data_IF_240401871884
#
_entry.id   IF_240401871884
#
_cell.length_a   1.000
_cell.length_b   1.000
_cell.length_c   1.000
_cell.angle_alpha   90.00
_cell.angle_beta   90.00
_cell.angle_gamma   90.00
#
_symmetry.space_group_name_H-M   'P 1'
#
loop_
_entity.id
_entity.type
_entity.pdbx_description
1 polymer ?
#
# COMPACT_ATOMS: atom_id res chain seq x y z
N UNK A 1 -53.56 5.19 28.99
CA UNK A 1 -54.80 4.20 29.43
C UNK A 1 -55.07 3.55 27.50
N UNK A 2 -54.36 2.68 28.08
CA UNK A 2 -54.67 1.12 27.93
C UNK A 2 -56.13 0.83 26.85
N UNK A 3 -55.84 -0.04 26.23
CA UNK A 3 -56.26 -1.43 25.95
C UNK A 3 -57.63 -1.94 26.61
N UNK A 4 -58.64 -2.59 25.39
CA UNK A 4 -58.16 -3.21 24.63
C UNK A 4 -59.92 -4.08 24.04
N UNK A 5 -59.74 -4.21 22.60
CA UNK A 5 -60.29 -5.54 22.16
C UNK A 5 -61.40 -6.21 22.49
N UNK A 6 -62.39 -6.70 21.30
CA UNK A 6 -62.68 -8.03 21.01
C UNK A 6 -63.34 -7.70 19.58
N UNK A 7 -62.85 -8.75 18.27
CA UNK A 7 -63.25 -9.48 17.14
C UNK A 7 -64.75 -9.19 16.59
N UNK A 8 -64.55 -9.55 14.92
CA UNK A 8 -65.22 -10.35 14.78
C UNK A 8 -64.98 -10.85 13.31
N UNK A 9 -64.95 -12.61 13.39
CA UNK A 9 -64.82 -13.40 13.18
C UNK A 9 -65.04 -13.77 11.32
N UNK A 10 -64.38 -13.62 10.39
CA UNK A 10 -64.40 -14.05 8.88
C UNK A 10 -63.68 -15.44 8.16
N UNK A 11 -64.53 -16.06 8.55
CA UNK A 11 -64.26 -17.59 8.02
C UNK A 11 -64.22 -17.50 6.45
N UNK A 12 -63.63 -17.50 5.46
CA UNK A 12 -63.92 -18.23 4.59
C UNK A 12 -62.03 -18.72 3.78
N UNK A 13 -62.54 -20.53 3.91
CA UNK A 13 -61.90 -21.31 3.42
C UNK A 13 -61.94 -21.40 2.48
N UNK A 14 -61.34 -21.60 1.20
CA UNK A 14 -61.11 -22.96 0.34
C UNK A 14 -59.96 -22.39 -0.86
N UNK A 15 -59.91 -23.25 -1.62
CA UNK A 15 -58.32 -23.29 -1.36
C UNK A 15 -57.07 -23.75 -3.12
N UNK A 16 -56.17 -23.99 -2.44
CA UNK A 16 -55.09 -24.69 -4.05
C UNK A 16 -54.92 -23.80 -5.05
N UNK A 17 -54.12 -23.13 -5.51
CA UNK A 17 -53.31 -24.07 -6.50
C UNK A 17 -51.72 -23.41 -6.26
N UNK A 18 -51.12 -24.09 -5.61
CA UNK A 18 -49.38 -24.02 -5.79
C UNK A 18 -49.16 -23.98 -6.83
N UNK A 19 -48.97 -23.12 -7.83
CA UNK A 19 -48.33 -22.71 -9.05
C UNK A 19 -46.55 -22.33 -8.48
N UNK A 20 -46.14 -23.50 -8.07
CA UNK A 20 -44.41 -23.86 -8.07
C UNK A 20 -43.73 -23.07 -9.66
N UNK A 21 -43.97 -21.86 -9.82
CA UNK A 21 -43.28 -21.01 -10.93
C UNK A 21 -41.55 -21.09 -10.00
N UNK A 22 -40.99 -22.10 -10.18
CA UNK A 22 -39.79 -22.26 -9.80
C UNK A 22 -38.88 -21.44 -10.94
N UNK A 23 -38.57 -19.97 -9.91
CA UNK A 23 -37.71 -18.60 -9.50
C UNK A 23 -36.39 -19.43 -9.94
N UNK A 24 -35.74 -20.50 -10.96
CA UNK A 24 -34.64 -20.71 -10.54
C UNK A 24 -33.62 -19.62 -10.63
N UNK A 25 -33.37 -19.91 -9.17
CA UNK A 25 -32.52 -19.07 -8.34
C UNK A 25 -30.90 -19.03 -9.22
N UNK A 26 -30.86 -18.08 -9.76
CA UNK A 26 -29.82 -17.73 -10.81
C UNK A 26 -28.44 -18.85 -10.32
N UNK A 27 -27.84 -19.40 -11.45
CA UNK A 27 -27.06 -20.29 -10.85
C UNK A 27 -25.85 -20.13 -10.26
N UNK A 28 -25.15 -20.22 -9.62
CA UNK A 28 -23.93 -20.13 -9.07
C UNK A 28 -22.92 -19.48 -9.91
N UNK A 29 -22.21 -18.30 -8.99
CA UNK A 29 -21.48 -17.61 -9.38
C UNK A 29 -20.49 -17.89 -10.25
N UNK A 30 -20.24 -17.60 -11.67
CA UNK A 30 -20.31 -18.21 -12.48
C UNK A 30 -18.41 -18.12 -12.77
N UNK A 31 -17.71 -19.08 -13.49
CA UNK A 31 -15.83 -18.49 -13.55
C UNK A 31 -16.01 -17.21 -13.77
N UNK A 32 -16.55 -16.82 -14.61
CA UNK A 32 -16.28 -15.76 -15.24
C UNK A 32 -16.16 -14.44 -14.30
N UNK A 33 -17.94 -14.92 -13.71
CA UNK A 33 -17.99 -13.50 -12.10
C UNK A 33 -16.94 -13.74 -11.25
N UNK A 34 -16.24 -14.76 -11.22
CA UNK A 34 -14.62 -14.93 -10.18
C UNK A 34 -13.71 -14.48 -10.62
N UNK A 35 -13.51 -14.64 -11.93
CA UNK A 35 -12.41 -13.86 -12.73
C UNK A 35 -12.11 -12.43 -12.97
N UNK A 36 -13.77 -11.71 -13.39
CA UNK A 36 -13.68 -10.43 -12.87
C UNK A 36 -13.62 -9.89 -11.73
N UNK A 37 -14.31 -9.97 -10.67
CA UNK A 37 -14.15 -10.07 -9.45
C UNK A 37 -12.77 -9.40 -8.70
N UNK A 38 -11.58 -10.22 -9.49
CA UNK A 38 -10.31 -10.52 -8.74
C UNK A 38 -9.60 -9.58 -10.07
N UNK A 39 -10.24 -9.47 -11.20
CA UNK A 39 -9.45 -8.20 -11.76
C UNK A 39 -9.94 -6.97 -11.22
N UNK A 40 -11.01 -6.37 -10.94
CA UNK A 40 -11.43 -5.66 -10.35
C UNK A 40 -10.06 -5.54 -9.11
N UNK A 41 -10.24 -6.45 -7.62
CA UNK A 41 -9.69 -6.36 -6.66
C UNK A 41 -7.87 -6.37 -7.16
N UNK A 42 -7.31 -6.74 -8.14
CA UNK A 42 -6.33 -6.55 -8.60
C UNK A 42 -6.10 -5.23 -9.17
N UNK A 43 -6.61 -4.21 -9.82
CA UNK A 43 -6.67 -3.06 -10.26
C UNK A 43 -7.13 -2.20 -9.18
N UNK A 44 -7.54 -2.44 -8.30
CA UNK A 44 -7.84 -1.19 -7.30
C UNK A 44 -6.81 -1.41 -6.75
N UNK A 45 -6.09 -2.18 -6.11
CA UNK A 45 -4.91 -2.00 -5.16
C UNK A 45 -3.96 -1.85 -6.32
N UNK A 46 -3.79 -2.34 -7.64
CA UNK A 46 -2.26 -1.79 -8.14
C UNK A 46 -2.55 -0.12 -8.68
N UNK A 47 -3.68 0.21 -8.25
CA UNK A 47 -3.67 1.86 -8.60
C UNK A 47 -3.48 2.11 -7.02
N UNK A 48 -3.79 1.57 -5.90
CA UNK A 48 -3.37 2.27 -4.57
C UNK A 48 -1.68 1.73 -4.70
N UNK A 49 -1.24 0.76 -4.95
CA UNK A 49 0.18 0.83 -4.82
C UNK A 49 1.10 1.86 -5.46
N UNK A 50 0.66 1.95 -6.88
CA UNK A 50 0.88 3.13 -7.90
C UNK A 50 0.73 4.42 -7.10
N UNK A 51 -0.14 4.87 -6.53
CA UNK A 51 -0.44 6.35 -5.10
C UNK A 51 0.77 5.83 -4.79
N UNK A 52 1.04 5.09 -3.67
CA UNK A 52 2.14 4.57 -2.80
C UNK A 52 3.32 4.95 -2.90
N UNK A 53 3.98 4.40 -4.23
CA UNK A 53 4.76 4.36 -5.02
C UNK A 53 5.29 5.97 -5.25
N UNK A 54 4.24 6.95 -5.72
CA UNK A 54 4.49 7.99 -6.02
C UNK A 54 4.39 9.35 -4.94
N UNK A 55 3.65 8.92 -4.02
CA UNK A 55 3.77 8.95 -2.54
C UNK A 55 5.30 9.27 -1.98
N UNK A 56 5.84 8.23 -2.04
CA UNK A 56 7.21 7.94 -1.65
C UNK A 56 8.37 8.52 -2.38
N UNK A 57 8.08 8.91 -4.08
CA UNK A 57 9.22 9.78 -4.28
C UNK A 57 9.11 10.84 -4.13
N UNK A 58 7.67 11.57 -4.02
CA UNK A 58 7.33 13.03 -3.53
C UNK A 58 8.58 13.30 -2.31
N UNK A 59 8.37 12.27 -1.18
CA UNK A 59 8.39 12.63 -0.17
C UNK A 59 10.30 12.72 -0.56
N UNK A 60 11.03 11.54 -0.61
CA UNK A 60 12.27 11.10 -1.11
C UNK A 60 12.53 12.56 -1.63
N UNK A 61 11.80 13.33 -2.63
CA UNK A 61 12.52 14.35 -3.51
C UNK A 61 12.55 15.23 -2.57
N UNK A 62 11.31 15.61 -1.73
CA UNK A 62 11.49 16.91 -0.82
C UNK A 62 12.62 16.45 0.28
N UNK A 63 12.84 15.33 0.74
CA UNK A 63 14.11 14.81 1.57
C UNK A 63 15.41 15.21 0.89
N UNK A 64 15.49 15.38 -0.55
CA UNK A 64 16.82 15.49 -0.92
C UNK A 64 17.02 16.57 -0.90
N UNK A 65 15.92 17.74 -1.18
CA UNK A 65 16.10 18.85 -1.20
C UNK A 65 16.16 19.90 0.10
N UNK A 66 15.84 19.04 1.38
CA UNK A 66 16.26 19.30 2.76
C UNK A 66 17.47 19.45 3.00
N UNK A 67 17.85 17.73 2.54
CA UNK A 67 19.10 17.79 2.77
C UNK A 67 20.47 18.31 2.32
N UNK A 68 20.07 18.85 1.19
CA UNK A 68 21.08 20.04 0.16
C UNK A 68 21.14 20.97 1.22
N UNK A 69 19.72 21.66 1.88
CA UNK A 69 19.92 22.90 2.67
C UNK A 69 20.49 22.75 3.81
N UNK A 70 20.42 21.95 4.13
CA UNK A 70 21.41 21.88 5.38
C UNK A 70 22.84 21.05 5.61
N UNK A 71 23.03 20.56 4.37
CA UNK A 71 24.47 20.24 3.74
C UNK A 71 25.10 21.97 3.64
N UNK A 72 24.40 23.13 3.07
CA UNK A 72 24.77 24.23 2.61
C UNK A 72 25.16 24.89 3.93
N UNK A 73 23.90 24.87 5.16
CA UNK A 73 24.24 25.35 6.62
C UNK A 73 25.03 24.87 7.29
N UNK A 74 25.59 23.61 7.76
CA UNK A 74 26.48 23.08 8.11
C UNK A 74 28.21 23.62 7.34
N UNK A 75 28.11 23.91 6.27
CA UNK A 75 29.24 24.19 5.45
C UNK A 75 29.91 25.61 5.60
N UNK A 76 28.61 26.45 5.99
CA UNK A 76 28.79 27.69 6.31
C UNK A 76 29.04 27.84 7.86
N UNK A 77 28.15 26.99 8.40
CA UNK A 77 28.72 26.78 9.90
C UNK A 77 30.37 26.77 10.34
N UNK A 78 30.68 25.72 9.39
CA UNK A 78 32.38 25.40 9.14
C UNK A 78 33.35 26.28 8.91
N UNK A 79 33.14 27.32 7.99
CA UNK A 79 33.58 27.94 7.58
C UNK A 79 33.72 29.29 8.70
N UNK A 80 32.10 29.47 9.08
CA UNK A 80 32.27 31.15 9.55
C UNK A 80 32.90 30.67 11.07
N UNK A 81 33.12 29.61 11.49
CA UNK A 81 33.72 29.16 12.57
C UNK A 81 35.02 28.76 12.58
N UNK A 82 35.29 28.38 11.26
CA UNK A 82 36.60 28.14 11.08
C UNK A 82 36.92 26.33 11.96
N UNK A 83 36.10 25.80 11.42
CA UNK A 83 36.03 24.21 12.16
C UNK A 83 37.13 23.23 11.67
N UNK A 84 38.37 22.56 11.90
CA UNK A 84 39.22 21.94 11.64
C UNK A 84 38.61 20.58 11.38
N UNK A 85 38.22 20.01 13.13
CA UNK A 85 38.16 19.00 13.83
C UNK A 85 37.00 18.39 13.88
N UNK A 86 35.96 17.06 14.04
CA UNK A 86 35.34 16.87 15.30
C UNK A 86 34.90 17.34 16.19
N UNK A 87 35.90 17.63 17.23
CA UNK A 87 36.11 17.69 18.49
C UNK A 87 35.59 19.50 18.60
N UNK A 88 36.27 19.83 17.59
CA UNK A 88 35.07 21.23 17.86
C UNK A 88 33.95 21.67 17.21
N UNK A 89 33.57 20.64 15.58
CA UNK A 89 32.35 20.84 15.57
C UNK A 89 31.02 19.93 16.75
N UNK A 90 31.61 19.82 17.49
CA UNK A 90 30.73 18.95 18.65
C UNK A 90 30.57 20.40 19.29
N UNK A 91 31.39 21.72 19.44
CA UNK A 91 31.02 22.45 20.83
C UNK A 91 29.97 23.53 19.79
N UNK A 92 29.84 23.58 18.52
CA UNK A 92 28.52 24.24 18.10
C UNK A 92 27.27 23.44 17.85
N UNK A 93 26.38 23.67 18.63
CA UNK A 93 25.52 23.35 18.80
C UNK A 93 25.08 22.81 17.53
N UNK A 94 24.30 24.23 16.85
CA UNK A 94 24.03 24.26 15.76
C UNK A 94 24.47 23.21 14.44
N UNK A 95 26.16 23.31 14.38
CA UNK A 95 26.79 22.69 12.77
C UNK A 95 26.22 21.11 13.45
N UNK A 96 26.68 20.86 14.59
CA UNK A 96 26.56 19.53 15.64
C UNK A 96 24.83 18.94 14.82
N UNK A 97 24.07 19.55 15.37
CA UNK A 97 22.28 19.43 14.98
C UNK A 97 22.64 19.00 13.64
N UNK A 98 23.01 20.28 12.99
CA UNK A 98 22.78 19.50 11.44
C UNK A 98 23.58 18.34 10.83
N UNK A 99 24.86 17.99 11.42
CA UNK A 99 24.99 16.86 10.93
C UNK A 99 24.44 15.32 11.12
N UNK A 100 23.90 15.45 12.68
CA UNK A 100 22.74 14.38 12.96
C UNK A 100 21.61 14.42 12.16
N UNK A 101 21.04 15.85 11.86
CA UNK A 101 20.01 15.61 10.77
C UNK A 101 20.11 15.51 9.45
N UNK A 102 21.46 15.31 8.91
CA UNK A 102 22.07 14.88 7.67
C UNK A 102 21.60 13.55 7.60
N UNK A 103 22.52 12.88 8.64
CA UNK A 103 22.27 11.55 8.54
C UNK A 103 20.99 10.86 8.88
N UNK A 104 19.98 10.87 9.96
CA UNK A 104 18.78 10.78 9.66
C UNK A 104 17.95 11.15 8.10
N UNK A 105 17.71 12.06 7.58
CA UNK A 105 17.64 12.24 6.33
C UNK A 105 18.39 11.75 5.51
N UNK A 106 19.20 11.03 5.61
CA UNK A 106 19.78 9.91 4.28
C UNK A 106 19.46 8.44 4.83
N UNK A 107 18.89 8.77 6.14
CA UNK A 107 18.55 7.30 6.76
C UNK A 107 17.25 6.81 5.95
N UNK A 108 16.53 7.96 6.47
CA UNK A 108 14.73 7.94 5.41
C UNK A 108 15.01 7.99 3.93
N UNK A 109 15.94 8.59 3.47
CA UNK A 109 15.85 8.32 1.91
C UNK A 109 16.01 6.97 1.74
N UNK A 110 17.01 6.30 2.44
CA UNK A 110 17.28 4.64 1.92
C UNK A 110 15.86 4.14 2.34
N UNK A 111 15.02 4.06 3.09
CA UNK A 111 13.84 3.91 3.62
C UNK A 111 13.14 3.70 2.51
N UNK A 112 12.77 5.08 2.47
CA UNK A 112 12.02 5.55 0.90
C UNK A 112 12.06 4.73 -0.15
N UNK A 113 13.38 4.92 -0.78
CA UNK A 113 13.95 4.06 -1.85
C UNK A 113 13.67 2.45 -1.79
N UNK A 114 13.74 1.51 -0.72
CA UNK A 114 13.45 0.59 -0.30
C UNK A 114 11.54 -0.02 -0.69
N UNK A 115 10.96 1.32 0.29
CA UNK A 115 9.95 1.17 -0.23
C UNK A 115 9.13 1.54 -1.74
N UNK A 116 9.65 2.03 -2.22
CA UNK A 116 9.02 2.56 -3.65
C UNK A 116 9.75 1.55 -4.74
N UNK A 117 10.94 0.10 -4.32
CA UNK A 117 11.18 -0.89 -4.50
C UNK A 117 10.30 -2.01 -4.43
N UNK A 118 9.49 -1.79 -3.22
CA UNK A 118 8.81 -3.12 -3.25
C UNK A 118 7.14 -2.59 -3.92
N UNK A 119 7.05 -1.70 -3.96
CA UNK A 119 5.80 -0.97 -4.63
C UNK A 119 5.80 -1.42 -6.25
N UNK A 120 6.99 -0.66 -6.68
CA UNK A 120 7.17 -1.07 -8.21
C UNK A 120 7.09 -3.09 -8.47
N UNK A 121 7.48 -3.58 -7.39
CA UNK A 121 7.38 -5.24 -7.85
C UNK A 121 6.28 -5.15 -7.27
N UNK A 122 5.12 -4.80 -6.62
CA UNK A 122 4.08 -4.97 -6.32
C UNK A 122 3.37 -5.06 -7.49
N UNK A 123 3.09 -3.27 -8.27
CA UNK A 123 2.70 -3.03 -9.18
C UNK A 123 2.50 -3.96 -10.38
N UNK A 124 3.94 -4.47 -10.85
CA UNK A 124 4.71 -5.86 -11.50
C UNK A 124 4.07 -6.91 -11.56
N UNK A 125 3.49 -7.53 -10.45
CA UNK A 125 3.24 -8.78 -10.05
C UNK A 125 1.66 -8.28 -10.71
N UNK A 126 0.98 -7.81 -9.86
CA UNK A 126 -0.59 -7.30 -9.79
C UNK A 126 -0.90 -6.98 -11.61
N UNK A 127 0.12 -6.35 -12.45
CA UNK A 127 -0.26 -6.23 -13.75
C UNK A 127 0.14 -7.51 -14.34
N UNK A 128 0.80 -8.68 -13.96
CA UNK A 128 1.10 -10.07 -14.53
C UNK A 128 -0.64 -10.85 -14.34
N UNK A 129 -0.91 -10.95 -12.88
CA UNK A 129 -1.95 -11.72 -12.53
C UNK A 129 -3.28 -10.95 -12.98
N UNK A 130 -3.43 -9.80 -13.26
CA UNK A 130 -4.59 -8.90 -14.40
C UNK A 130 -4.56 -9.23 -15.91
N UNK A 131 -3.65 -9.74 -16.46
CA UNK A 131 -3.08 -9.80 -17.61
C UNK A 131 -3.41 -12.02 -17.90
N UNK A 132 -2.55 -12.59 -16.55
CA UNK A 132 -3.19 -13.92 -16.67
C UNK A 132 -4.96 -13.95 -16.66
N UNK A 133 -5.44 -13.33 -15.70
CA UNK A 133 -6.50 -13.37 -15.37
C UNK A 133 -8.08 -12.93 -16.90
N UNK A 134 -7.06 -12.05 -17.72
CA UNK A 134 -7.61 -11.42 -18.28
C UNK A 134 -7.40 -12.14 -19.59
N UNK A 135 -6.28 -13.19 -19.77
CA UNK A 135 -6.16 -14.17 -20.85
C UNK A 135 -6.99 -15.90 -20.33
N UNK A 136 -7.22 -16.17 -19.40
CA UNK A 136 -8.12 -16.94 -18.82
C UNK A 136 -9.73 -16.77 -19.26
N UNK A 137 -10.20 -15.90 -18.84
CA UNK A 137 -11.93 -14.86 -19.19
C UNK A 137 -11.62 -15.25 -20.68
N UNK A 138 -10.69 -15.11 -21.91
CA UNK A 138 -11.02 -15.75 -22.80
C UNK A 138 -10.95 -16.87 -23.22
N UNK A 139 -10.87 -17.63 -22.56
CA UNK A 139 -10.68 -19.34 -23.07
C UNK A 139 -11.73 -20.00 -21.70
N UNK A 140 -12.04 -19.45 -20.99
CA UNK A 140 -13.19 -19.61 -19.89
C UNK A 140 -14.19 -21.23 -19.65
N UNK A 141 -14.74 -20.91 -21.05
CA UNK A 141 -15.03 -22.21 -21.58
C UNK A 141 -14.27 -23.77 -21.69
N UNK A 142 -13.50 -23.40 -21.72
CA UNK A 142 -12.15 -24.54 -21.94
C UNK A 142 -11.08 -24.61 -20.19
N UNK A 143 -12.01 -24.49 -19.61
CA UNK A 143 -10.59 -24.08 -18.51
C UNK A 143 -11.43 -25.02 -16.95
N UNK A 144 -10.75 -25.56 -16.57
CA UNK A 144 -11.65 -26.40 -15.08
C UNK A 144 -11.81 -25.81 -14.24
N UNK A 145 -12.35 -25.91 -13.47
CA UNK A 145 -12.96 -24.88 -12.30
C UNK A 145 -11.32 -25.24 -11.26
N UNK A 146 -10.83 -26.33 -11.23
CA UNK A 146 -9.87 -26.19 -10.46
C UNK A 146 -8.64 -25.32 -10.68
N UNK A 147 -8.38 -25.08 -12.19
CA UNK A 147 -7.75 -23.95 -13.03
C UNK A 147 -7.91 -22.29 -11.90
N UNK A 148 -9.03 -22.09 -12.29
CA UNK A 148 -10.05 -21.00 -11.94
C UNK A 148 -10.03 -20.90 -10.03
N UNK A 149 -9.96 -21.84 -9.47
CA UNK A 149 -9.93 -21.43 -7.93
C UNK A 149 -8.10 -21.93 -7.32
N UNK A 150 -7.46 -22.26 -8.52
CA UNK A 150 -5.86 -22.00 -8.34
C UNK A 150 -5.41 -20.66 -8.37
N UNK A 151 -6.37 -19.97 -9.58
CA UNK A 151 -5.75 -18.51 -10.10
C UNK A 151 -6.41 -17.55 -8.63
N UNK A 152 -7.62 -18.12 -8.82
CA UNK A 152 -8.36 -16.83 -7.30
C UNK A 152 -7.14 -17.27 -5.87
N UNK A 153 -7.00 -18.43 -5.52
CA UNK A 153 -6.14 -18.36 -4.61
C UNK A 153 -4.79 -17.53 -4.45
N UNK A 154 -4.09 -17.89 -5.22
CA UNK A 154 -3.05 -17.48 -6.23
C UNK A 154 -2.77 -15.81 -5.86
N UNK A 155 -3.90 -15.03 -6.54
CA UNK A 155 -4.28 -13.80 -6.84
C UNK A 155 -4.19 -13.23 -4.79
N UNK A 156 -5.43 -13.74 -4.24
CA UNK A 156 -5.68 -13.36 -2.75
C UNK A 156 -4.42 -13.85 -1.96
N UNK A 157 -3.44 -14.65 -1.53
CA UNK A 157 -2.53 -14.50 -1.70
C UNK A 157 -1.55 -13.39 -1.71
N UNK A 158 -1.67 -12.44 -3.01
CA UNK A 158 -0.92 -11.85 -3.33
C UNK A 158 -1.29 -10.52 -2.93
N UNK A 159 -2.75 -10.24 -2.42
CA UNK A 159 -3.34 -9.08 -2.59
C UNK A 159 -3.30 -8.77 -0.80
N UNK A 160 -3.73 -10.34 -0.26
CA UNK A 160 -3.31 -9.94 1.33
C UNK A 160 -1.82 -9.73 1.69
N UNK A 161 -1.30 -9.84 1.13
CA UNK A 161 0.27 -10.07 1.25
C UNK A 161 1.10 -7.81 1.01
N UNK A 162 -0.04 -7.22 0.02
CA UNK A 162 -0.02 -5.50 0.01
C UNK A 162 -1.06 -4.82 0.75
N UNK A 163 -2.25 -5.87 0.88
CA UNK A 163 -3.32 -4.83 1.46
C UNK A 163 -3.09 -4.37 2.90
N UNK A 164 -1.73 -4.64 3.44
CA UNK A 164 -1.48 -3.80 4.87
C UNK A 164 -0.67 -2.29 4.27
N UNK A 165 -0.24 -2.13 3.24
CA UNK A 165 0.61 -1.17 2.88
C UNK A 165 -0.34 -0.54 1.72
N UNK A 166 -1.57 -0.81 1.40
CA UNK A 166 -2.85 0.01 0.66
C UNK A 166 -3.16 1.48 1.08
N UNK A 167 -3.23 1.61 3.12
CA UNK A 167 -4.19 2.13 3.60
C UNK A 167 -2.55 3.60 3.77
N UNK A 168 -1.57 3.31 3.91
CA UNK A 168 -0.05 3.94 4.50
C UNK A 168 1.03 3.27 3.92
N UNK A 169 2.12 4.36 4.11
CA UNK A 169 3.22 4.30 3.77
C UNK A 169 3.99 4.22 5.19
N UNK A 170 4.48 2.89 5.08
CA UNK A 170 4.76 2.65 6.76
C UNK A 170 6.20 2.68 6.84
N UNK A 171 7.13 3.08 7.46
CA UNK A 171 8.81 3.18 7.34
C UNK A 171 8.66 2.60 9.19
N UNK A 172 9.91 1.45 9.66
CA UNK A 172 9.95 1.46 10.58
C UNK A 172 11.26 1.90 11.40
N UNK A 173 11.10 3.34 11.92
CA UNK A 173 12.71 3.72 12.33
C UNK A 173 13.59 3.17 12.80
N UNK A 174 13.01 1.92 13.28
CA UNK A 174 14.39 1.16 14.17
C UNK A 174 15.11 0.26 13.37
N UNK A 175 14.50 0.33 11.66
CA UNK A 175 15.32 -0.32 10.83
C UNK A 175 15.96 0.93 9.64
N UNK A 176 16.31 1.88 10.42
CA UNK A 176 16.85 3.14 9.76
C UNK A 176 18.12 2.81 10.01
N UNK A 177 19.49 2.77 9.53
CA UNK A 177 20.68 3.31 10.01
C UNK A 177 21.10 4.58 9.90
N UNK A 178 21.42 5.57 10.77
CA UNK A 178 21.60 6.82 10.32
C UNK A 178 23.23 7.00 10.05
N UNK A 179 23.84 7.16 9.45
CA UNK A 179 25.46 7.56 9.36
C UNK A 179 25.98 8.62 10.48
N UNK A 180 26.62 7.93 11.14
CA UNK A 180 27.43 8.96 12.19
C UNK A 180 27.61 10.05 11.68
N UNK A 181 27.40 11.73 12.87
CA UNK A 181 27.76 13.11 12.69
C UNK A 181 29.13 12.74 12.12
N UNK A 182 30.19 11.94 12.69
CA UNK A 182 31.53 12.42 12.32
C UNK A 182 31.53 11.72 11.36
N UNK A 183 31.66 10.58 10.56
CA UNK A 183 31.61 10.29 9.18
C UNK A 183 30.71 11.35 8.13
N UNK A 184 30.18 11.92 8.60
CA UNK A 184 29.36 12.92 8.22
C UNK A 184 30.24 14.45 7.82
N UNK A 185 30.55 14.83 8.82
CA UNK A 185 31.78 15.70 9.27
C UNK A 185 32.74 15.57 8.21
N UNK A 186 33.47 14.52 8.14
CA UNK A 186 34.23 13.88 6.92
C UNK A 186 34.08 14.43 5.98
N UNK A 187 32.76 14.25 5.53
CA UNK A 187 32.48 14.34 3.87
C UNK A 187 32.32 14.88 3.64
N UNK A 188 31.67 16.63 4.30
CA UNK A 188 31.39 17.87 4.00
C UNK A 188 32.73 18.90 3.53
N UNK A 189 33.48 18.34 4.55
CA UNK A 189 34.99 18.96 4.64
C UNK A 189 35.63 19.18 3.51
#
# INVERSE_FOLDING_TARGET
>A
MALSTIQFVCRCLLPVIVLLTSVQAAPANTKGDQLRRIMADISLLNKQMTQRKNDAVDIRAALFKRLKEIRTEAKNEMQANNVKTTKQARQISRLWLDLVLIGEIQAYITGYTRRINHYRVACDRLSYLYQQADDDLKIIEALSDMKIEALVAQTQKILDHYLADAQTIVLHPDTLTAVSPQDIFKSIK
#
